data_IF_975717423798
#
_entry.id   IF_975717423798
#
_cell.length_a   1.000
_cell.length_b   1.000
_cell.length_c   1.000
_cell.angle_alpha   90.00
_cell.angle_beta   90.00
_cell.angle_gamma   90.00
#
_symmetry.space_group_name_H-M   'P 1'
#
loop_
_entity.id
_entity.type
_entity.pdbx_description
1 polymer ?
#
# COMPACT_ATOMS: atom_id res chain seq x y z
N UNK A 1 -9.63 2.48 0.88
CA UNK A 1 -9.02 1.96 -0.24
C UNK A 1 -7.77 0.46 0.32
N UNK A 2 -7.62 -0.11 -0.24
CA UNK A 2 -6.59 -1.11 -0.24
C UNK A 2 -5.33 -1.46 -1.01
N UNK A 3 -4.25 -1.43 -0.21
CA UNK A 3 -2.85 -1.55 -1.03
C UNK A 3 -2.26 -2.13 -0.26
N UNK A 4 -1.21 -3.00 -0.82
CA UNK A 4 -0.22 -4.04 -0.73
C UNK A 4 0.96 -3.44 -0.12
N UNK A 5 1.79 -4.27 0.63
CA UNK A 5 2.46 -3.76 1.78
C UNK A 5 3.04 -5.28 2.27
N UNK A 6 4.51 -6.00 1.23
CA UNK A 6 5.16 -6.90 2.17
C UNK A 6 4.38 -8.28 1.88
N UNK A 7 3.16 -8.09 0.28
CA UNK A 7 2.71 -9.04 -0.10
C UNK A 7 1.08 -9.24 0.47
N UNK A 8 1.34 -8.74 1.47
CA UNK A 8 -0.46 -8.25 2.71
C UNK A 8 -1.12 -6.91 2.07
N UNK A 9 -2.66 -6.97 1.97
CA UNK A 9 -3.78 -5.79 1.87
C UNK A 9 -3.69 -5.23 3.19
N UNK A 10 -3.37 -3.80 2.78
CA UNK A 10 -3.81 -3.42 4.37
C UNK A 10 -4.52 -1.48 3.89
N UNK A 11 -5.78 -1.29 4.84
CA UNK A 11 -6.48 -0.68 4.62
C UNK A 11 -5.46 0.91 4.51
N UNK A 12 -5.87 1.80 3.56
CA UNK A 12 -4.98 2.82 2.96
C UNK A 12 -6.59 4.14 2.75
N UNK A 13 -6.08 5.18 3.77
CA UNK A 13 -6.54 6.50 3.62
C UNK A 13 -6.39 7.19 2.84
N UNK A 14 -6.92 7.99 2.53
CA UNK A 14 -6.03 9.50 1.36
C UNK A 14 -6.98 10.17 1.68
N UNK A 15 -6.41 11.59 2.66
CA UNK A 15 -7.25 12.29 3.71
C UNK A 15 -6.10 14.15 3.27
N UNK A 16 -7.02 14.48 2.49
CA UNK A 16 -6.78 15.79 2.31
C UNK A 16 -6.84 16.34 3.16
N UNK A 17 -7.52 16.20 4.67
CA UNK A 17 -7.46 17.06 5.90
C UNK A 17 -6.14 16.94 6.82
N UNK A 18 -5.00 15.98 6.47
CA UNK A 18 -3.99 15.70 7.00
C UNK A 18 -2.56 16.12 6.30
N UNK A 19 -1.88 16.82 7.22
CA UNK A 19 -0.75 17.22 6.54
C UNK A 19 0.43 16.24 6.80
N UNK A 20 0.35 15.45 7.50
CA UNK A 20 1.71 14.47 7.27
C UNK A 20 0.81 13.05 7.26
N UNK A 21 1.52 11.71 6.75
CA UNK A 21 0.89 10.55 6.59
C UNK A 21 1.39 9.99 7.85
N UNK A 22 0.39 9.47 8.21
CA UNK A 22 0.46 8.53 9.12
C UNK A 22 0.14 7.17 9.35
N UNK A 23 0.98 6.26 10.82
CA UNK A 23 0.46 4.90 10.91
C UNK A 23 0.48 4.94 12.45
N UNK A 24 -0.88 4.37 13.01
CA UNK A 24 -0.84 4.21 14.48
C UNK A 24 0.38 3.25 14.84
N UNK A 25 0.33 3.25 15.88
CA UNK A 25 1.29 2.04 17.16
C UNK A 25 0.43 0.82 16.96
N UNK A 26 -0.51 1.16 17.49
CA UNK A 26 -1.22 -0.83 17.90
C UNK A 26 -1.29 -0.98 16.63
N UNK A 27 -1.68 -0.56 15.19
CA UNK A 27 -1.92 -0.91 14.17
C UNK A 27 -0.40 -2.05 13.66
N UNK A 28 0.48 -1.47 13.53
CA UNK A 28 1.66 -1.18 13.40
C UNK A 28 2.21 -3.10 14.48
N UNK A 29 2.55 -2.52 15.34
CA UNK A 29 2.62 -4.08 16.35
C UNK A 29 1.81 -4.96 15.84
N UNK A 30 0.25 -4.97 15.25
CA UNK A 30 -0.12 -6.05 14.96
C UNK A 30 -0.32 -6.78 13.78
N UNK A 31 0.48 -6.11 12.85
CA UNK A 31 0.44 -6.78 11.59
C UNK A 31 1.94 -6.46 10.85
N UNK A 32 3.42 -5.96 11.72
CA UNK A 32 4.53 -5.97 11.22
C UNK A 32 5.48 -6.54 12.73
N UNK A 33 5.55 -7.51 12.23
CA UNK A 33 6.87 -8.67 13.28
C UNK A 33 7.83 -7.26 12.97
N UNK A 34 8.42 -7.05 13.96
CA UNK A 34 9.48 -6.16 14.21
C UNK A 34 9.90 -5.03 13.46
N UNK A 35 8.63 -4.38 13.57
CA UNK A 35 8.28 -2.77 13.42
C UNK A 35 9.49 -1.77 13.95
N UNK A 36 9.51 -2.02 15.36
CA UNK A 36 10.83 -1.70 16.15
C UNK A 36 12.41 -1.46 15.20
N UNK A 37 12.48 -2.53 14.59
CA UNK A 37 13.86 -2.29 14.20
C UNK A 37 13.57 -1.34 12.68
N UNK A 38 12.51 -1.04 12.36
CA UNK A 38 12.40 -0.21 10.90
C UNK A 38 12.08 1.11 11.64
N UNK A 39 11.65 1.33 12.93
CA UNK A 39 11.96 2.73 13.47
C UNK A 39 13.08 3.53 13.59
N UNK A 40 12.47 4.51 13.00
CA UNK A 40 13.57 5.77 12.85
C UNK A 40 13.45 6.73 13.97
N UNK A 41 13.95 7.02 14.92
CA UNK A 41 13.43 8.14 15.86
C UNK A 41 13.19 9.37 15.53
N UNK A 42 11.74 9.63 15.51
CA UNK A 42 11.90 10.98 15.64
C UNK A 42 12.57 12.34 16.11
N UNK A 43 12.70 12.94 15.21
CA UNK A 43 13.06 14.73 15.81
C UNK A 43 11.74 15.19 16.23
N UNK A 44 12.47 15.56 17.64
CA UNK A 44 11.54 16.11 18.35
C UNK A 44 9.93 17.49 17.59
N UNK A 45 8.91 17.05 16.70
CA UNK A 45 8.16 17.30 16.47
C UNK A 45 6.77 17.07 16.88
N UNK A 46 6.32 18.39 17.55
CA UNK A 46 4.81 18.40 18.02
C UNK A 46 3.59 18.09 16.73
N UNK A 47 2.69 16.85 16.89
CA UNK A 47 1.84 16.46 16.20
C UNK A 47 0.42 16.99 16.70
N UNK A 48 -0.58 17.44 16.15
CA UNK A 48 -2.15 17.72 16.30
C UNK A 48 -2.81 17.20 15.35
N UNK A 49 -4.04 16.73 15.80
CA UNK A 49 -4.74 16.16 15.30
C UNK A 49 -6.35 17.47 16.01
N UNK A 50 -7.29 17.03 15.05
CA UNK A 50 -8.49 18.02 15.28
C UNK A 50 -8.70 18.41 16.82
N UNK A 51 -8.60 17.51 18.02
CA UNK A 51 -9.14 17.33 18.91
C UNK A 51 -7.81 17.80 19.85
N UNK A 52 -6.86 17.09 19.96
CA UNK A 52 -5.71 16.88 20.98
C UNK A 52 -4.03 16.54 20.44
N UNK A 53 -3.22 17.07 20.88
CA UNK A 53 -2.25 16.94 20.78
C UNK A 53 -1.57 15.61 20.52
N UNK A 54 -0.74 15.17 19.65
CA UNK A 54 -0.35 13.84 19.34
C UNK A 54 1.19 13.84 19.26
N UNK A 55 1.26 11.92 20.17
CA UNK A 55 2.86 11.77 20.51
C UNK A 55 3.23 11.16 19.55
N UNK A 56 4.13 11.56 18.77
CA UNK A 56 5.24 10.83 17.51
C UNK A 56 6.48 9.78 18.50
N UNK A 57 6.20 8.51 17.96
CA UNK A 57 7.78 8.05 18.15
C UNK A 57 8.66 8.42 17.71
N UNK A 58 8.17 7.99 15.90
CA UNK A 58 9.38 8.15 15.21
C UNK A 58 8.82 7.95 13.77
N UNK A 59 9.53 7.82 12.69
CA UNK A 59 9.13 7.53 11.48
C UNK A 59 9.20 6.41 10.97
N UNK A 60 8.45 5.34 9.96
CA UNK A 60 8.73 3.95 9.57
C UNK A 60 8.72 4.29 7.81
N UNK A 61 9.43 3.69 7.24
CA UNK A 61 9.18 3.66 5.58
C UNK A 61 8.64 2.51 4.92
N UNK A 62 7.96 2.60 4.07
CA UNK A 62 6.88 1.57 3.67
C UNK A 62 6.83 1.46 1.87
N UNK A 63 7.34 0.27 1.22
CA UNK A 63 6.87 0.73 -0.21
C UNK A 63 5.09 -0.03 -0.13
N UNK A 64 4.36 0.74 -0.48
CA UNK A 64 3.21 0.95 -1.05
C UNK A 64 2.73 0.23 -2.31
N UNK A 65 2.43 -0.69 -2.89
CA UNK A 65 1.92 -0.91 -3.92
C UNK A 65 0.26 -0.62 -4.23
N UNK A 66 0.04 -0.21 -5.08
CA UNK A 66 -1.10 0.09 -5.41
C UNK A 66 -1.83 -0.91 -6.83
N UNK A 67 -2.53 -2.00 -6.58
CA UNK A 67 -2.32 -2.90 -7.74
C UNK A 67 -3.52 -1.85 -8.79
N UNK A 68 -2.79 -1.99 -10.37
CA UNK A 68 -4.13 -1.50 -11.38
C UNK A 68 -3.80 -2.54 -12.46
N UNK A 69 -4.74 -2.09 -13.26
CA UNK A 69 -5.11 -3.14 -14.67
C UNK A 69 -4.20 -2.97 -15.66
N UNK A 70 -3.34 -2.27 -15.54
CA UNK A 70 -2.47 -1.93 -16.57
C UNK A 70 -1.39 -1.54 -15.91
N UNK A 71 -0.91 -2.68 -14.79
CA UNK A 71 0.60 -2.39 -14.06
C UNK A 71 0.53 -1.64 -12.84
N UNK A 72 1.25 -2.02 -11.48
CA UNK A 72 1.18 -1.56 -10.73
C UNK A 72 1.72 -0.39 -10.24
N UNK A 73 0.95 0.58 -9.31
CA UNK A 73 1.80 1.69 -8.88
C UNK A 73 2.36 1.46 -7.36
N UNK A 74 3.73 1.75 -7.78
CA UNK A 74 4.81 1.98 -6.60
C UNK A 74 4.86 2.54 -5.81
N UNK A 75 4.64 3.30 -4.45
CA UNK A 75 5.33 4.53 -3.83
C UNK A 75 6.10 4.10 -2.39
N UNK A 76 6.81 4.81 -2.39
CA UNK A 76 7.58 4.66 -1.23
C UNK A 76 7.59 6.03 -0.46
N UNK A 77 7.04 5.99 0.72
CA UNK A 77 6.20 6.81 1.62
C UNK A 77 7.03 6.42 3.22
N UNK A 78 7.30 7.79 3.90
CA UNK A 78 7.49 7.87 5.00
C UNK A 78 6.27 8.22 5.92
N UNK A 79 5.90 7.29 6.88
CA UNK A 79 4.67 7.78 7.63
C UNK A 79 5.28 7.99 8.92
N UNK A 80 5.16 8.70 10.06
CA UNK A 80 5.08 9.08 11.19
C UNK A 80 4.26 8.10 12.23
N UNK A 81 4.75 7.54 13.08
CA UNK A 81 4.24 6.77 13.77
C UNK A 81 3.60 7.53 14.77
N UNK A 82 2.24 7.38 15.29
CA UNK A 82 1.53 7.60 16.16
C UNK A 82 1.38 6.87 17.63
N UNK A 83 1.67 7.26 18.70
CA UNK A 83 1.23 6.47 19.95
C UNK A 83 -0.52 5.84 20.35
N UNK A 84 -0.95 7.50 19.99
CA UNK A 84 -1.94 7.44 20.23
C UNK A 84 -3.11 8.10 19.54
N UNK A 85 -2.77 7.53 18.28
CA UNK A 85 -3.68 7.38 16.92
C UNK A 85 -4.90 6.19 17.34
N UNK A 86 -5.84 5.94 16.98
CA UNK A 86 -6.67 4.97 16.72
C UNK A 86 -7.05 4.83 15.35
N UNK A 87 -6.10 5.11 13.87
CA UNK A 87 -6.34 4.89 12.55
C UNK A 87 -6.26 3.49 12.31
N UNK A 88 -6.88 2.42 11.92
CA UNK A 88 -6.77 1.01 11.60
C UNK A 88 -6.77 0.99 9.87
N UNK A 89 -5.11 1.03 10.15
CA UNK A 89 -4.38 1.76 8.42
C UNK A 89 -3.15 2.31 8.43
N UNK A 90 -3.08 2.70 6.82
CA UNK A 90 -2.27 3.89 6.49
C UNK A 90 -3.02 4.93 6.45
N UNK A 91 -2.57 6.46 6.91
CA UNK A 91 -2.97 7.14 6.66
C UNK A 91 -2.12 8.29 5.83
N UNK A 92 -2.60 8.60 3.68
CA UNK A 92 -1.88 9.51 3.82
C UNK A 92 -2.39 10.92 3.38
N UNK A 93 -1.29 11.60 4.12
CA UNK A 93 -1.58 12.87 3.96
C UNK A 93 -1.07 13.75 2.80
N UNK A 94 -1.22 14.78 2.95
CA UNK A 94 -1.41 16.17 1.61
C UNK A 94 -0.08 16.46 1.30
N UNK A 95 1.04 15.88 1.94
CA UNK A 95 2.38 16.20 1.44
C UNK A 95 2.82 14.91 0.36
N UNK A 96 2.33 13.75 0.28
CA UNK A 96 2.29 13.15 -0.02
C UNK A 96 0.91 13.05 -1.48
N UNK A 97 0.50 13.39 -1.22
CA UNK A 97 -0.84 13.92 -2.31
C UNK A 97 -0.23 15.11 -3.38
N UNK A 98 0.02 16.31 -3.14
CA UNK A 98 1.00 16.70 -3.76
C UNK A 98 2.00 16.37 -4.48
N UNK A 99 3.10 15.87 -3.50
CA UNK A 99 4.24 15.24 -4.25
C UNK A 99 4.28 14.16 -5.62
N UNK A 100 2.96 13.35 -5.58
CA UNK A 100 3.17 12.33 -6.64
C UNK A 100 1.65 12.94 -7.39
N UNK A 101 1.11 13.90 -7.04
CA UNK A 101 -0.31 14.19 -8.18
C UNK A 101 -1.38 13.32 -7.46
N UNK A 102 -1.57 13.25 -6.63
CA UNK A 102 -2.82 12.23 -6.10
C UNK A 102 -3.85 13.30 -5.67
N UNK A 103 -4.58 12.79 -6.90
CA UNK A 103 -6.32 13.50 -6.18
C UNK A 103 -7.53 12.54 -6.49
N UNK A 104 -8.48 13.05 -5.33
CA UNK A 104 -9.88 12.37 -5.35
C UNK A 104 -10.82 12.87 -5.97
N UNK A 105 -11.64 12.20 -6.85
CA UNK A 105 -12.59 12.71 -7.89
C UNK A 105 -13.95 11.83 -6.89
N UNK A 106 -14.68 12.71 -6.60
CA UNK A 106 -16.38 12.63 -5.83
C UNK A 106 -16.86 12.91 -7.04
N UNK A 107 -16.98 12.69 -7.77
CA UNK A 107 -18.24 12.46 -9.17
C UNK A 107 -19.36 11.11 -8.78
N UNK A 108 -20.33 10.72 -10.35
CA UNK A 108 -20.72 9.92 -10.44
C UNK A 108 -19.79 8.59 -9.71
N UNK A 109 -18.79 8.37 -10.26
CA UNK A 109 -18.36 7.32 -9.28
C UNK A 109 -16.66 7.89 -8.76
N UNK A 110 -16.45 7.33 -7.56
CA UNK A 110 -15.26 7.84 -6.90
C UNK A 110 -14.09 7.20 -7.53
N UNK A 111 -13.08 8.05 -8.09
CA UNK A 111 -12.03 8.19 -9.13
C UNK A 111 -11.04 8.46 -8.21
N UNK A 112 -9.98 7.72 -7.96
CA UNK A 112 -8.04 8.36 -7.79
C UNK A 112 -7.12 8.70 -9.38
N UNK A 113 -7.02 9.27 -8.92
CA UNK A 113 -5.86 10.21 -9.62
C UNK A 113 -4.78 9.97 -9.62
N UNK A 114 -3.49 9.44 -10.15
CA UNK A 114 -1.80 9.55 -9.66
C UNK A 114 -1.27 9.60 -10.84
N UNK A 115 -0.43 10.78 -10.44
CA UNK A 115 0.32 11.39 -11.48
C UNK A 115 0.45 12.75 -11.70
N UNK A 116 1.75 13.50 -12.12
CA UNK A 116 1.56 14.89 -12.07
C UNK A 116 1.80 15.45 -13.74
N UNK A 117 1.87 14.53 -14.69
CA UNK A 117 1.81 14.56 -16.31
C UNK A 117 0.52 14.16 -16.92
N UNK A 118 0.19 14.81 -17.64
CA UNK A 118 -1.33 14.20 -18.60
C UNK A 118 -1.20 12.99 -19.04
N UNK A 119 0.07 12.76 -19.54
CA UNK A 119 0.04 11.67 -20.33
C UNK A 119 0.16 10.37 -19.53
N UNK A 120 0.98 10.61 -17.84
CA UNK A 120 1.08 9.28 -17.05
C UNK A 120 -0.44 9.68 -15.56
N UNK A 121 -0.60 10.31 -15.79
CA UNK A 121 -2.09 9.52 -15.23
C UNK A 121 -2.63 8.20 -15.00
N UNK A 122 -2.56 7.57 -13.67
CA UNK A 122 -2.80 6.08 -13.64
C UNK A 122 -4.51 6.72 -12.93
N UNK A 123 -5.78 5.83 -13.38
CA UNK A 123 -7.11 6.45 -12.83
C UNK A 123 -7.68 4.90 -12.31
N UNK A 124 -7.97 5.09 -10.80
CA UNK A 124 -8.62 3.98 -9.82
C UNK A 124 -9.70 4.19 -9.79
N UNK A 125 -10.74 3.46 -10.31
CA UNK A 125 -12.00 3.49 -10.10
C UNK A 125 -11.75 2.90 -8.23
N UNK A 126 -12.68 3.36 -7.46
CA UNK A 126 -12.53 2.67 -6.25
C UNK A 126 -13.40 1.88 -5.96
N UNK A 127 -14.82 1.57 -6.32
CA UNK A 127 -15.63 0.45 -6.53
C UNK A 127 -14.66 -0.96 -7.43
N UNK A 128 -13.75 -0.60 -8.18
CA UNK A 128 -13.13 -1.74 -9.11
C UNK A 128 -12.12 -2.38 -7.59
N UNK A 129 -11.86 -1.69 -6.58
CA UNK A 129 -10.59 -2.33 -5.42
C UNK A 129 -11.22 -3.82 -5.04
N UNK A 130 -12.25 -4.27 -5.31
CA UNK A 130 -12.48 -4.97 -4.60
C UNK A 130 -12.76 -6.25 -5.69
N UNK A 131 -11.72 -7.77 -5.92
CA UNK A 131 -12.10 -8.87 -6.46
C UNK A 131 -11.26 -9.00 -7.59
N UNK A 132 -9.73 -8.67 -7.44
CA UNK A 132 -8.40 -9.46 -7.86
C UNK A 132 -8.21 -10.20 -7.28
N UNK A 133 -8.74 -11.34 -7.21
CA UNK A 133 -7.97 -12.36 -6.26
C UNK A 133 -6.48 -12.62 -6.77
N UNK A 134 -5.65 -12.71 -5.35
CA UNK A 134 -4.12 -12.55 -5.47
C UNK A 134 -3.93 -13.77 -6.33
N UNK A 135 -4.46 -14.68 -6.55
CA UNK A 135 -4.49 -16.16 -7.43
C UNK A 135 -4.25 -15.60 -9.02
N UNK A 136 -5.07 -14.81 -9.04
CA UNK A 136 -6.08 -14.09 -10.90
C UNK A 136 -4.31 -13.26 -11.07
N UNK A 137 -4.09 -12.44 -9.84
CA UNK A 137 -2.91 -11.21 -10.43
C UNK A 137 -1.55 -12.48 -10.93
N UNK A 138 -1.36 -13.67 -10.02
CA UNK A 138 -0.32 -14.24 -10.35
C UNK A 138 -0.10 -15.14 -11.64
N UNK A 139 -1.40 -15.79 -11.76
CA UNK A 139 -1.55 -16.54 -13.07
C UNK A 139 -1.64 -15.85 -14.38
N UNK A 140 -2.00 -14.45 -13.77
CA UNK A 140 -1.68 -13.32 -15.15
C UNK A 140 -0.44 -13.23 -15.39
N UNK A 141 0.47 -13.37 -13.89
CA UNK A 141 2.03 -13.14 -14.07
C UNK A 141 3.12 -14.46 -15.11
N UNK A 142 2.27 -15.50 -14.53
CA UNK A 142 3.76 -16.80 -15.28
C UNK A 142 2.25 -17.43 -15.81
N UNK A 143 1.34 -16.44 -17.64
CA UNK A 143 0.38 -17.40 -18.35
C UNK A 143 0.91 -18.51 -19.38
N UNK A 144 1.84 -18.10 -19.46
CA UNK A 144 2.69 -19.60 -20.03
C UNK A 144 2.92 -21.11 -19.43
N UNK A 145 2.62 -20.80 -17.99
CA UNK A 145 2.90 -22.06 -17.54
C UNK A 145 1.24 -22.91 -16.83
N UNK A 146 1.35 -24.13 -17.08
CA UNK A 146 0.20 -24.86 -16.76
C UNK A 146 0.35 -24.80 -15.59
N UNK A 147 -0.63 -25.44 -14.44
CA UNK A 147 -0.93 -25.62 -13.28
C UNK A 147 -1.69 -26.97 -13.41
N UNK A 148 -1.25 -27.73 -12.58
CA UNK A 148 -2.43 -29.50 -12.38
C UNK A 148 -3.63 -28.69 -11.96
N UNK A 149 -4.62 -29.58 -12.59
CA UNK A 149 -6.05 -29.40 -12.16
C UNK A 149 -6.19 -29.76 -10.65
N UNK A 150 -5.33 -30.44 -10.02
CA UNK A 150 -5.59 -31.16 -8.75
C UNK A 150 -4.28 -30.26 -7.57
N UNK A 151 -4.05 -29.58 -7.80
CA UNK A 151 -3.50 -28.16 -6.84
C UNK A 151 -4.78 -27.16 -6.71
N UNK A 152 -5.17 -27.24 -5.34
CA UNK A 152 -5.59 -26.13 -4.75
C UNK A 152 -5.79 -24.71 -4.85
N UNK A 153 -6.43 -23.76 -4.75
CA UNK A 153 -6.09 -21.93 -4.98
C UNK A 153 -5.09 -21.53 -3.89
N UNK A 154 -4.83 -21.90 -2.86
CA UNK A 154 -3.72 -21.62 -1.85
C UNK A 154 -1.95 -22.38 -2.07
N UNK A 155 -2.22 -23.83 -2.51
CA UNK A 155 -1.05 -24.35 -3.04
C UNK A 155 -0.60 -23.25 -4.03
N UNK A 156 -1.25 -23.27 -4.98
CA UNK A 156 -1.16 -22.41 -6.21
C UNK A 156 -0.72 -21.22 -6.49
N UNK A 157 -1.26 -20.57 -5.20
CA UNK A 157 -0.75 -19.30 -4.45
C UNK A 157 0.61 -19.21 -3.94
N UNK A 158 0.75 -19.91 -3.10
CA UNK A 158 2.34 -20.28 -2.35
C UNK A 158 3.31 -20.56 -3.51
N UNK A 159 3.24 -21.62 -4.93
CA UNK A 159 4.06 -21.93 -5.33
C UNK A 159 3.99 -20.88 -6.11
N UNK A 160 3.25 -19.54 -6.71
CA UNK A 160 3.77 -18.67 -7.83
C UNK A 160 4.32 -17.51 -6.90
N UNK A 161 3.98 -17.46 -5.73
CA UNK A 161 4.56 -16.47 -4.82
C UNK A 161 6.37 -17.06 -4.62
N UNK A 162 6.50 -18.12 -4.61
CA UNK A 162 8.18 -18.55 -4.07
C UNK A 162 8.54 -18.85 -5.87
N UNK A 163 7.80 -18.60 -7.20
CA UNK A 163 8.48 -18.77 -8.42
C UNK A 163 9.17 -17.30 -8.44
N UNK A 164 7.88 -16.08 -7.73
CA UNK A 164 8.38 -14.66 -7.90
C UNK A 164 9.27 -14.20 -7.48
N UNK A 165 9.63 -14.95 -6.14
CA UNK A 165 10.60 -14.66 -5.12
C UNK A 165 12.42 -15.20 -5.70
N UNK A 166 12.13 -15.96 -6.73
CA UNK A 166 13.45 -16.92 -6.90
C UNK A 166 13.64 -16.80 -8.53
N UNK A 167 12.91 -15.78 -9.45
CA UNK A 167 12.85 -15.12 -10.52
C UNK A 167 14.10 -15.48 -11.16
N UNK A 168 15.34 -15.00 -10.80
CA UNK A 168 16.76 -15.17 -11.34
C UNK A 168 17.15 -16.52 -11.06
N UNK A 169 16.56 -17.32 -10.50
CA UNK A 169 16.98 -18.97 -10.61
C UNK A 169 16.56 -19.49 -11.46
N UNK A 170 15.25 -18.92 -12.24
CA UNK A 170 14.34 -19.94 -13.27
C UNK A 170 14.33 -18.97 -14.73
N UNK A 171 14.67 -17.70 -14.80
CA UNK A 171 14.43 -16.82 -15.76
C UNK A 171 16.23 -17.64 -16.87
N UNK A 172 15.74 -18.01 -17.80
CA UNK A 172 16.65 -18.82 -18.50
C UNK A 172 17.28 -17.20 -19.26
N UNK A 173 18.66 -17.16 -19.38
CA UNK A 173 18.87 -16.20 -20.18
C UNK A 173 18.40 -16.02 -21.78
#
# INVERSE_FOLDING_TARGET
>A
MTVCIYDSQHPFIINSGAHCSIVARNYLENHFPNWEKQLVPAKTKSFKSASWKMTSIGTIIKEIIIPHRKGNVRLVLEFVMLDDAHIQGFLLGTEYQKMYGIDMYNSENRHIAIGTNKEGIFWLDIYQISTQDPLEELLNEFREGQFSTTLTSKQKLSFLNMLRKKRPAFSIG
#
